data_IF_144470486983
#
_entry.id   IF_144470486983
#
_cell.length_a   1.000
_cell.length_b   1.000
_cell.length_c   1.000
_cell.angle_alpha   90.00
_cell.angle_beta   90.00
_cell.angle_gamma   90.00
#
_symmetry.space_group_name_H-M   'P 1'
#
loop_
_entity.id
_entity.type
_entity.pdbx_description
1 polymer ?
#
# COMPACT_ATOMS: atom_id res chain seq x y z
N UNK A 1 7.55 50.54 -24.05
CA UNK A 1 8.21 50.73 -23.04
C UNK A 1 9.22 49.94 -23.04
N UNK A 2 10.37 50.55 -23.61
CA UNK A 2 11.99 49.93 -23.86
C UNK A 2 12.50 50.15 -22.35
N UNK A 3 12.75 48.89 -21.81
CA UNK A 3 13.81 48.54 -20.62
C UNK A 3 15.46 48.07 -21.40
N UNK A 4 16.06 49.19 -20.38
CA UNK A 4 17.74 49.73 -21.22
C UNK A 4 17.96 47.99 -20.98
N UNK A 5 18.39 47.03 -21.94
CA UNK A 5 19.47 46.09 -22.30
C UNK A 5 21.32 46.96 -21.65
N UNK A 6 21.07 46.65 -20.33
CA UNK A 6 22.72 47.06 -20.02
C UNK A 6 22.97 46.51 -18.88
N UNK A 7 24.28 45.56 -18.84
CA UNK A 7 24.86 44.97 -17.62
C UNK A 7 24.40 43.63 -17.53
N UNK A 8 23.76 42.75 -18.46
CA UNK A 8 23.76 41.31 -17.41
C UNK A 8 25.53 40.97 -17.97
N UNK A 9 25.95 40.87 -16.69
CA UNK A 9 27.31 40.36 -16.60
C UNK A 9 27.42 38.73 -16.94
N UNK A 10 27.81 38.64 -18.01
CA UNK A 10 28.22 37.69 -19.35
C UNK A 10 27.93 36.26 -18.26
N UNK A 11 26.99 35.60 -17.00
CA UNK A 11 27.38 34.92 -16.61
C UNK A 11 28.44 33.24 -17.33
N UNK A 12 29.48 32.98 -16.74
CA UNK A 12 29.53 31.75 -17.38
C UNK A 12 29.47 31.18 -17.92
N UNK A 13 28.76 30.61 -18.88
CA UNK A 13 27.65 29.67 -19.83
C UNK A 13 28.18 28.05 -20.04
N UNK A 14 27.56 27.66 -18.20
CA UNK A 14 27.97 26.19 -18.22
C UNK A 14 27.42 25.34 -19.07
N UNK A 15 27.45 24.03 -19.67
CA UNK A 15 27.56 23.74 -20.65
C UNK A 15 26.41 22.96 -20.79
N UNK A 16 25.35 22.83 -20.03
CA UNK A 16 23.94 22.84 -19.68
C UNK A 16 23.20 23.72 -20.39
N UNK A 17 23.35 25.17 -20.32
CA UNK A 17 22.82 26.12 -21.46
C UNK A 17 23.32 25.99 -22.85
N UNK A 18 23.82 25.05 -23.56
CA UNK A 18 24.45 24.97 -25.30
C UNK A 18 23.19 24.15 -25.53
N UNK A 19 23.39 23.63 -26.76
CA UNK A 19 22.10 23.33 -28.07
C UNK A 19 22.54 21.64 -26.88
N UNK A 20 23.84 21.42 -27.02
CA UNK A 20 24.20 20.14 -26.78
C UNK A 20 23.56 19.88 -25.62
N UNK A 21 24.07 20.36 -24.38
CA UNK A 21 24.10 19.91 -22.83
C UNK A 21 22.22 20.16 -22.92
N UNK A 22 21.21 20.94 -23.86
CA UNK A 22 20.06 20.49 -24.11
C UNK A 22 18.98 18.93 -24.04
N UNK A 23 20.13 18.94 -24.85
CA UNK A 23 20.08 17.74 -25.87
C UNK A 23 20.23 16.49 -24.71
N UNK A 24 21.47 16.40 -24.07
CA UNK A 24 21.39 15.60 -22.95
C UNK A 24 21.03 15.57 -22.15
N UNK A 25 20.65 16.61 -21.70
CA UNK A 25 19.22 16.65 -20.46
C UNK A 25 18.01 16.10 -20.76
N UNK A 26 17.73 16.59 -22.30
CA UNK A 26 16.59 15.97 -22.35
C UNK A 26 16.67 14.26 -22.54
N UNK A 27 17.52 13.78 -22.68
CA UNK A 27 17.44 12.13 -23.17
C UNK A 27 18.21 11.48 -21.53
N UNK A 28 18.42 12.49 -20.73
CA UNK A 28 18.30 12.19 -19.00
C UNK A 28 17.41 12.41 -18.81
N UNK A 29 16.39 13.07 -19.39
CA UNK A 29 14.82 13.31 -18.60
C UNK A 29 13.96 11.90 -18.96
N UNK A 30 14.52 12.03 -20.29
CA UNK A 30 13.91 10.64 -20.89
C UNK A 30 13.90 8.94 -20.58
N UNK A 31 15.20 8.73 -20.01
CA UNK A 31 15.89 7.66 -19.36
C UNK A 31 15.39 7.67 -17.71
N UNK A 32 15.37 8.85 -16.96
CA UNK A 32 14.87 8.96 -15.89
C UNK A 32 12.81 8.74 -15.71
N UNK A 33 12.70 9.22 -16.71
CA UNK A 33 11.13 8.85 -16.90
C UNK A 33 10.97 7.22 -17.29
N UNK A 34 11.28 6.63 -18.33
CA UNK A 34 11.52 5.33 -18.09
C UNK A 34 12.16 4.71 -16.71
N UNK A 35 12.93 5.05 -16.44
CA UNK A 35 13.17 4.03 -15.11
C UNK A 35 12.26 4.15 -14.22
N UNK A 36 11.78 5.32 -13.55
CA UNK A 36 10.75 5.26 -12.49
C UNK A 36 9.54 4.34 -13.14
N UNK A 37 9.04 3.94 -14.11
CA UNK A 37 7.87 3.35 -14.70
C UNK A 37 8.46 1.98 -14.66
N UNK A 38 9.43 1.53 -14.64
CA UNK A 38 10.13 -0.04 -14.63
C UNK A 38 10.29 -0.25 -13.05
N UNK A 39 11.19 0.65 -11.96
CA UNK A 39 11.65 0.40 -11.03
C UNK A 39 10.14 -0.19 -10.50
N UNK A 40 9.20 0.09 -10.46
CA UNK A 40 8.07 0.40 -9.47
C UNK A 40 6.96 -0.72 -10.47
N UNK A 41 6.99 -1.09 -12.06
CA UNK A 41 6.32 -2.11 -12.38
C UNK A 41 6.97 -3.57 -12.89
N UNK A 42 8.42 -3.36 -13.25
CA UNK A 42 9.09 -5.10 -12.64
C UNK A 42 9.32 -5.73 -11.53
N UNK A 43 9.30 -5.18 -9.74
CA UNK A 43 8.58 -6.15 -9.32
C UNK A 43 7.66 -6.93 -8.81
N UNK A 44 6.22 -6.36 -9.84
CA UNK A 44 4.79 -6.91 -9.64
C UNK A 44 4.60 -7.49 -11.31
N UNK A 45 5.78 -8.10 -11.95
CA UNK A 45 5.53 -8.61 -13.13
C UNK A 45 6.93 -9.49 -12.82
N UNK A 46 7.98 -9.34 -13.86
CA UNK A 46 8.28 -10.31 -13.92
C UNK A 46 9.19 -10.50 -12.50
N UNK A 47 9.55 -9.69 -11.73
CA UNK A 47 10.55 -10.06 -10.34
C UNK A 47 9.60 -10.25 -9.02
N UNK A 48 8.43 -10.47 -9.81
CA UNK A 48 7.50 -11.55 -8.63
C UNK A 48 7.96 -12.84 -8.19
N UNK A 49 8.72 -13.67 -8.83
CA UNK A 49 8.73 -15.08 -7.85
C UNK A 49 10.07 -15.03 -7.00
N UNK A 50 10.95 -13.81 -7.65
CA UNK A 50 11.92 -13.85 -6.53
C UNK A 50 11.17 -12.53 -5.42
N UNK A 51 10.29 -11.48 -5.64
CA UNK A 51 9.92 -11.21 -4.40
C UNK A 51 8.74 -12.13 -3.55
N UNK A 52 8.12 -13.28 -3.96
CA UNK A 52 7.60 -14.22 -3.44
C UNK A 52 9.49 -14.71 -2.13
N UNK A 53 9.81 -15.11 -3.30
CA UNK A 53 10.81 -16.20 -2.45
C UNK A 53 11.50 -15.23 -1.43
N UNK A 54 11.60 -13.88 -1.28
CA UNK A 54 12.34 -12.69 -0.43
C UNK A 54 11.55 -12.84 0.98
N UNK A 55 10.34 -12.77 0.76
CA UNK A 55 8.97 -13.05 1.80
C UNK A 55 8.65 -14.12 2.23
N UNK A 56 8.61 -15.26 1.41
CA UNK A 56 7.78 -16.18 1.76
C UNK A 56 8.34 -16.74 3.22
N UNK A 57 7.81 -17.71 4.03
CA UNK A 57 8.27 -18.15 5.09
C UNK A 57 9.04 -19.77 5.04
N UNK A 58 10.45 -19.66 5.12
CA UNK A 58 10.95 -20.67 5.53
C UNK A 58 11.13 -21.44 6.36
N UNK A 59 11.20 -22.70 6.55
CA UNK A 59 11.38 -23.76 7.63
C UNK A 59 12.17 -24.85 7.32
N UNK A 60 13.63 -24.58 8.37
CA UNK A 60 14.61 -25.73 7.91
C UNK A 60 14.75 -25.41 6.58
N UNK A 61 15.11 -24.37 5.97
CA UNK A 61 15.42 -24.17 4.70
C UNK A 61 14.60 -23.97 3.68
N UNK A 62 13.36 -24.45 4.00
CA UNK A 62 12.55 -25.39 2.72
C UNK A 62 11.35 -24.11 3.11
N UNK A 63 10.52 -23.39 1.97
CA UNK A 63 9.70 -22.88 1.88
C UNK A 63 8.23 -23.93 2.31
N UNK A 64 7.39 -22.89 3.55
CA UNK A 64 6.61 -23.51 4.29
C UNK A 64 5.12 -23.55 3.77
N UNK A 65 4.63 -24.91 3.13
CA UNK A 65 3.75 -24.60 2.21
C UNK A 65 2.37 -24.06 3.40
N UNK A 66 1.24 -23.94 2.66
CA UNK A 66 -0.05 -23.46 3.12
C UNK A 66 -0.80 -24.65 3.83
N UNK A 67 -1.47 -24.78 4.62
CA UNK A 67 -2.33 -25.67 5.09
C UNK A 67 -3.41 -25.86 4.08
N UNK A 68 -3.97 -27.15 4.26
CA UNK A 68 -5.02 -27.52 3.23
C UNK A 68 -6.45 -26.86 3.66
N UNK A 69 -6.81 -26.22 5.32
CA UNK A 69 -7.51 -25.38 5.88
C UNK A 69 -7.42 -24.40 5.17
N UNK A 70 -6.40 -23.75 5.27
CA UNK A 70 -6.23 -22.36 4.67
C UNK A 70 -6.41 -21.97 3.36
N UNK A 71 -5.82 -23.10 2.24
CA UNK A 71 -5.98 -23.69 0.91
C UNK A 71 -7.51 -23.74 0.75
N UNK A 72 -8.42 -24.32 1.32
CA UNK A 72 -9.78 -24.32 1.32
C UNK A 72 -10.63 -23.44 1.62
N UNK A 73 -10.44 -22.46 2.83
CA UNK A 73 -10.91 -20.96 2.73
C UNK A 73 -10.93 -20.05 1.62
N UNK A 74 -9.21 -20.02 1.12
CA UNK A 74 -8.87 -19.41 0.04
C UNK A 74 -9.95 -19.60 -1.35
N UNK A 75 -10.21 -20.52 -1.32
CA UNK A 75 -10.88 -21.42 -2.24
C UNK A 75 -12.33 -20.93 -2.66
N UNK A 76 -13.03 -21.08 -1.38
CA UNK A 76 -13.96 -20.46 -0.89
C UNK A 76 -14.00 -18.40 -0.68
N UNK A 77 -12.91 -17.89 -0.38
CA UNK A 77 -12.92 -17.01 -0.84
C UNK A 77 -13.29 -16.32 -2.29
N UNK A 78 -12.33 -16.78 -3.41
CA UNK A 78 -12.51 -16.92 -4.58
C UNK A 78 -13.99 -17.35 -4.91
N UNK A 79 -14.69 -18.23 -4.90
CA UNK A 79 -15.68 -19.03 -4.97
C UNK A 79 -17.07 -17.62 -5.30
N UNK A 80 -16.85 -17.16 -3.19
CA UNK A 80 -17.83 -15.51 -2.91
C UNK A 80 -17.82 -14.62 -3.42
N UNK A 81 -16.56 -14.27 -4.22
CA UNK A 81 -16.23 -13.46 -5.37
C UNK A 81 -16.39 -13.32 -6.67
N UNK A 82 -16.66 -14.33 -7.08
CA UNK A 82 -17.26 -15.33 -8.32
C UNK A 82 -15.77 -14.70 -9.26
N UNK A 83 -14.61 -14.60 -8.56
CA UNK A 83 -13.78 -14.55 -9.59
C UNK A 83 -13.11 -15.33 -10.90
N UNK A 84 -13.31 -15.28 -11.90
CA UNK A 84 -12.94 -15.83 -13.40
C UNK A 84 -11.21 -16.15 -13.24
N UNK A 85 -10.96 -17.19 -13.32
CA UNK A 85 -9.21 -17.73 -13.50
C UNK A 85 -8.71 -17.10 -14.43
N UNK A 86 -8.29 -15.95 -15.12
CA UNK A 86 -8.10 -15.33 -16.60
C UNK A 86 -6.73 -15.35 -16.29
N UNK A 87 -5.46 -15.37 -15.11
CA UNK A 87 -4.47 -15.40 -15.07
C UNK A 87 -3.83 -16.21 -13.03
N UNK A 88 -2.88 -16.59 -13.31
CA UNK A 88 -2.31 -17.51 -12.30
C UNK A 88 -2.68 -16.41 -10.78
N UNK A 89 -3.53 -17.09 -9.47
CA UNK A 89 -3.21 -16.54 -8.70
C UNK A 89 -2.76 -17.74 -7.36
N UNK A 90 -1.15 -17.44 -6.85
CA UNK A 90 -0.59 -18.09 -6.69
C UNK A 90 -0.66 -17.23 -5.23
N UNK A 91 -0.70 -18.96 -3.91
CA UNK A 91 -0.76 -18.59 -2.57
C UNK A 91 0.60 -19.15 -1.92
N UNK A 92 1.02 -18.56 -1.07
CA UNK A 92 2.28 -18.91 0.31
C UNK A 92 2.36 -18.20 1.25
N UNK A 93 2.75 -19.09 2.02
CA UNK A 93 2.79 -18.58 3.72
C UNK A 93 4.14 -17.00 3.78
N UNK A 94 3.47 -16.50 4.28
CA UNK A 94 4.42 -15.49 5.12
C UNK A 94 4.32 -15.14 6.58
N UNK A 95 5.99 -14.76 6.69
CA UNK A 95 6.23 -14.03 8.19
C UNK A 95 5.33 -12.95 8.21
N UNK A 96 4.94 -12.68 9.35
CA UNK A 96 3.99 -11.98 10.34
C UNK A 96 2.36 -12.49 10.41
N UNK A 97 1.89 -11.17 10.85
CA UNK A 97 0.10 -11.50 11.04
C UNK A 97 -0.54 -10.39 9.95
N UNK A 98 -0.16 -9.83 9.01
CA UNK A 98 -0.77 -9.37 8.29
C UNK A 98 -0.73 -9.67 6.76
N UNK A 99 -1.57 -9.98 5.89
CA UNK A 99 -1.76 -10.20 4.75
C UNK A 99 -1.19 -9.68 3.49
N UNK A 100 -0.72 -10.67 2.50
CA UNK A 100 -0.03 -9.79 1.60
C UNK A 100 -0.16 -9.97 0.15
N UNK A 101 -0.02 -9.21 -0.67
CA UNK A 101 -0.14 -9.68 -2.20
C UNK A 101 0.82 -8.30 -2.82
N UNK A 102 1.05 -9.18 -4.06
CA UNK A 102 2.01 -8.59 -4.96
C UNK A 102 1.93 -8.91 -6.63
N UNK A 103 1.60 -8.09 -6.96
CA UNK A 103 1.08 -8.19 -8.49
C UNK A 103 -0.61 -7.88 -8.90
N UNK A 104 -1.52 -8.06 -9.84
CA UNK A 104 -2.28 -7.66 -9.79
C UNK A 104 -3.26 -8.86 -10.91
N UNK A 105 -4.52 -9.26 -10.51
CA UNK A 105 -5.35 -10.41 -11.49
C UNK A 105 -5.50 -9.92 -12.95
N UNK A 106 -5.08 -8.61 -13.59
CA UNK A 106 -5.32 -8.78 -15.06
C UNK A 106 -3.95 -8.57 -15.78
N UNK A 107 -2.83 -9.13 -14.98
CA UNK A 107 -1.33 -9.83 -15.68
C UNK A 107 -1.47 -10.43 -15.81
N UNK A 108 -0.69 -10.49 -17.34
CA UNK A 108 -0.47 -12.37 -17.59
C UNK A 108 0.53 -12.96 -16.59
N UNK A 109 1.41 -11.83 -15.54
CA UNK A 109 2.47 -12.85 -14.65
C UNK A 109 1.31 -12.80 -13.07
N UNK A 110 -0.19 -12.81 -13.41
CA UNK A 110 -0.84 -13.03 -12.42
C UNK A 110 -0.55 -12.14 -11.17
N UNK A 111 -1.33 -13.33 -9.76
CA UNK A 111 -1.06 -12.18 -8.42
C UNK A 111 0.03 -13.46 -7.75
N UNK A 112 0.79 -12.49 -6.71
CA UNK A 112 1.34 -13.94 -5.18
C UNK A 112 0.49 -12.96 -4.05
N UNK A 113 -0.53 -14.26 -3.23
CA UNK A 113 -0.75 -13.57 -1.89
C UNK A 113 -0.37 -14.20 -1.19
N UNK A 114 0.25 -13.84 0.22
CA UNK A 114 1.06 -14.18 1.01
C UNK A 114 -0.07 -14.33 2.02
N UNK A 115 0.08 -15.28 2.66
CA UNK A 115 -0.84 -15.89 3.81
C UNK A 115 0.00 -16.36 5.17
N UNK A 116 -0.55 -15.32 6.57
CA UNK A 116 0.55 -15.10 7.44
C UNK A 116 0.20 -16.60 7.78
N UNK A 117 1.00 -17.13 8.89
CA UNK A 117 0.93 -18.76 9.47
C UNK A 117 0.05 -18.39 10.52
N UNK A 118 -0.76 -17.40 11.44
CA UNK A 118 -2.28 -17.29 12.07
C UNK A 118 -3.14 -17.33 11.42
N UNK A 119 -3.01 -18.11 10.56
CA UNK A 119 -4.40 -17.85 9.62
C UNK A 119 -4.69 -19.61 9.61
N UNK A 120 -3.82 -20.30 10.11
CA UNK A 120 -3.76 -21.92 10.62
C UNK A 120 -3.77 -22.00 12.17
N UNK A 121 -4.24 -21.05 12.88
CA UNK A 121 -4.84 -21.22 14.10
C UNK A 121 -5.98 -21.31 14.10
N UNK A 122 -6.48 -22.16 15.21
CA UNK A 122 -8.10 -22.26 15.35
C UNK A 122 -8.38 -22.18 16.91
N UNK A 123 -7.69 -21.55 17.91
CA UNK A 123 -7.65 -21.57 19.63
C UNK A 123 -6.29 -21.33 19.66
N UNK A 124 -6.42 -19.95 20.94
CA UNK A 124 -4.95 -19.56 21.53
C UNK A 124 -4.39 -20.85 22.39
N UNK A 125 -4.87 -21.92 22.78
CA UNK A 125 -4.01 -23.47 23.33
C UNK A 125 -3.65 -24.14 22.29
N UNK A 126 -3.74 -23.39 20.98
CA UNK A 126 -3.06 -24.69 19.61
C UNK A 126 -1.72 -23.56 19.60
N UNK A 127 -1.48 -22.43 19.41
CA UNK A 127 -0.22 -21.62 19.13
C UNK A 127 1.02 -22.13 20.31
N UNK A 128 2.03 -22.14 19.44
CA UNK A 128 3.34 -21.67 20.42
C UNK A 128 3.84 -21.03 20.27
N UNK A 129 3.17 -20.12 21.31
CA UNK A 129 3.62 -18.95 21.86
C UNK A 129 4.96 -18.54 21.76
N UNK A 130 5.83 -19.34 22.91
CA UNK A 130 7.37 -19.12 23.03
C UNK A 130 7.91 -19.35 21.77
N UNK A 131 7.21 -19.59 20.33
CA UNK A 131 8.28 -19.30 19.28
C UNK A 131 7.95 -18.32 18.08
N UNK A 132 7.12 -17.36 18.78
CA UNK A 132 6.84 -16.32 18.04
C UNK A 132 7.37 -15.07 19.14
N UNK A 133 8.38 -14.46 17.94
CA UNK A 133 9.06 -13.15 18.34
C UNK A 133 8.78 -12.40 17.59
N UNK A 134 8.76 -11.03 17.89
CA UNK A 134 8.23 -9.38 17.13
C UNK A 134 9.33 -9.11 16.89
N UNK A 135 9.88 -8.20 15.96
CA UNK A 135 11.80 -7.50 15.76
C UNK A 135 12.69 -8.30 16.11
N UNK A 136 12.27 -9.97 16.32
CA UNK A 136 13.75 -10.59 16.91
C UNK A 136 13.35 -10.25 18.98
N UNK A 137 12.95 -9.74 19.68
CA UNK A 137 12.62 -10.11 20.58
C UNK A 137 11.56 -10.71 21.32
N UNK A 138 11.45 -11.41 22.72
CA UNK A 138 10.40 -12.39 22.78
C UNK A 138 9.26 -11.12 23.79
N UNK A 139 8.35 -11.83 23.49
CA UNK A 139 6.94 -10.84 24.04
C UNK A 139 6.52 -11.71 25.45
N UNK A 140 6.40 -10.83 26.27
CA UNK A 140 5.91 -11.46 27.78
C UNK A 140 4.51 -11.82 27.40
N UNK A 141 3.91 -12.46 27.28
CA UNK A 141 2.67 -13.47 27.20
C UNK A 141 1.47 -13.08 27.85
N UNK A 142 2.12 -13.17 29.58
CA UNK A 142 1.35 -12.61 30.81
C UNK A 142 0.71 -11.40 31.05
N UNK A 143 1.85 -10.58 30.49
CA UNK A 143 0.84 -8.92 30.75
C UNK A 143 -0.04 -9.13 29.79
N UNK A 144 -1.04 -7.99 30.53
CA UNK A 144 -2.29 -7.73 29.93
C UNK A 144 -2.16 -7.23 28.22
N UNK A 145 -1.55 -6.22 27.63
CA UNK A 145 -1.29 -6.18 26.47
C UNK A 145 -0.73 -7.84 25.77
N UNK A 146 -0.18 -8.62 26.61
CA UNK A 146 0.06 -10.11 26.28
C UNK A 146 -0.85 -10.70 25.37
N UNK A 147 -1.71 -10.84 26.56
CA UNK A 147 -3.75 -11.35 26.11
C UNK A 147 -4.36 -11.21 25.08
N UNK A 148 -3.98 -8.93 25.29
CA UNK A 148 -4.47 -8.62 24.45
C UNK A 148 -4.21 -9.10 22.70
N UNK A 149 -2.67 -9.02 22.56
CA UNK A 149 -2.29 -9.80 21.48
C UNK A 149 -2.77 -11.17 21.08
N UNK A 150 -2.38 -11.77 21.89
CA UNK A 150 -2.87 -13.41 22.33
C UNK A 150 -4.52 -13.76 21.10
N UNK A 151 -5.54 -13.17 21.93
CA UNK A 151 -6.79 -12.95 21.45
C UNK A 151 -6.51 -12.17 20.20
N UNK A 152 -5.86 -11.13 19.82
CA UNK A 152 -6.06 -10.48 18.53
C UNK A 152 -5.44 -11.16 17.43
N UNK A 153 -4.56 -12.06 17.48
CA UNK A 153 -3.57 -12.85 16.38
C UNK A 153 -4.23 -14.30 16.48
N UNK A 154 -5.04 -14.07 16.72
CA UNK A 154 -6.39 -15.92 16.43
C UNK A 154 -7.39 -15.21 15.90
N UNK A 155 -8.02 -16.01 14.61
CA UNK A 155 -8.98 -15.05 13.50
C UNK A 155 -9.75 -16.39 13.94
N UNK A 156 -10.65 -15.89 13.89
CA UNK A 156 -12.00 -16.71 13.32
C UNK A 156 -12.42 -17.25 11.89
N UNK A 157 -12.76 -18.01 11.68
CA UNK A 157 -12.84 -18.56 9.96
C UNK A 157 -14.08 -17.25 8.78
N UNK A 158 -14.89 -16.91 9.56
CA UNK A 158 -15.02 -15.29 8.99
C UNK A 158 -14.90 -14.21 9.26
N UNK A 159 -13.52 -14.26 9.95
CA UNK A 159 -12.65 -13.23 9.89
C UNK A 159 -11.39 -13.42 8.91
N UNK A 160 -10.99 -14.74 8.80
CA UNK A 160 -10.08 -15.24 7.63
C UNK A 160 -10.81 -15.44 6.23
N UNK A 161 -12.11 -15.62 6.13
CA UNK A 161 -12.74 -15.49 4.77
C UNK A 161 -12.84 -13.56 4.70
N UNK A 162 -13.14 -13.40 5.63
CA UNK A 162 -13.04 -11.68 5.05
C UNK A 162 -11.75 -10.88 4.58
N UNK A 163 -10.74 -11.68 5.34
CA UNK A 163 -9.55 -11.03 5.10
C UNK A 163 -9.19 -11.59 3.46
N UNK A 164 -9.15 -12.94 3.40
CA UNK A 164 -8.90 -13.26 2.18
C UNK A 164 -9.46 -12.87 0.96
N UNK A 165 -10.97 -12.43 1.08
CA UNK A 165 -11.54 -11.45 -0.14
C UNK A 165 -11.07 -10.14 0.37
N UNK A 166 -10.92 -9.44 0.80
CA UNK A 166 -10.76 -8.14 0.94
C UNK A 166 -9.04 -8.16 0.20
N UNK A 167 -7.98 -9.52 0.61
CA UNK A 167 -6.57 -8.80 -0.35
C UNK A 167 -7.00 -9.75 -2.08
N UNK A 168 -7.92 -10.46 -2.02
CA UNK A 168 -8.24 -10.84 -3.57
C UNK A 168 -8.79 -9.10 -3.80
N UNK A 169 -9.54 -8.85 -3.21
CA UNK A 169 -10.26 -6.98 -4.24
C UNK A 169 -9.31 -6.59 -4.15
N UNK A 170 -8.60 -6.68 -3.32
CA UNK A 170 -7.19 -5.34 -3.33
C UNK A 170 -6.18 -5.86 -4.21
N UNK A 171 -5.87 -7.13 -4.96
CA UNK A 171 -5.30 -7.41 -6.27
C UNK A 171 -5.61 -7.37 -7.52
N UNK A 172 -7.26 -7.49 -7.85
CA UNK A 172 -8.10 -6.34 -8.69
C UNK A 172 -7.89 -5.28 -8.86
N UNK A 173 -7.63 -4.40 -8.12
CA UNK A 173 -7.89 -3.03 -8.14
C UNK A 173 -6.16 -2.57 -8.89
N UNK A 174 -6.50 -1.39 -9.71
CA UNK A 174 -5.13 -1.21 -10.66
C UNK A 174 -4.13 -0.78 -10.35
N UNK A 175 -3.86 -0.72 -8.76
CA UNK A 175 -3.07 -0.08 -7.92
C UNK A 175 -1.42 -0.19 -8.70
N UNK A 176 -0.83 -1.19 -8.69
CA UNK A 176 0.19 -1.39 -9.53
C UNK A 176 0.60 -0.79 -10.83
N UNK A 177 -0.50 -0.96 -11.60
CA UNK A 177 -0.11 0.26 -12.92
C UNK A 177 -0.23 1.19 -12.42
N UNK A 178 -1.21 2.15 -11.96
CA UNK A 178 -1.48 3.71 -11.63
C UNK A 178 0.02 3.79 -10.71
N UNK A 179 0.44 3.10 -9.49
CA UNK A 179 1.66 3.55 -8.92
C UNK A 179 2.97 3.56 -10.01
N UNK A 180 2.69 3.10 -10.93
CA UNK A 180 3.81 2.94 -11.56
C UNK A 180 4.21 3.97 -12.92
N UNK A 181 2.85 4.46 -13.36
CA UNK A 181 2.72 5.62 -13.58
C UNK A 181 2.72 7.16 -13.15
N UNK A 182 2.02 7.21 -11.89
CA UNK A 182 2.49 8.53 -11.23
C UNK A 182 3.45 9.13 -11.40
N UNK A 183 4.87 8.47 -10.66
CA UNK A 183 6.27 9.20 -10.61
C UNK A 183 6.52 9.50 -11.79
N UNK A 184 6.27 8.55 -13.31
CA UNK A 184 6.70 9.21 -14.24
C UNK A 184 5.90 10.36 -14.64
N UNK A 185 4.35 10.30 -14.76
CA UNK A 185 3.57 11.42 -15.03
C UNK A 185 3.98 12.73 -14.42
N UNK A 186 4.52 12.45 -13.15
CA UNK A 186 4.75 13.78 -12.27
C UNK A 186 6.08 14.18 -12.76
N UNK A 187 7.20 13.17 -12.62
CA UNK A 187 8.50 14.16 -13.51
C UNK A 187 8.37 14.88 -15.18
N UNK A 188 8.01 13.66 -15.78
CA UNK A 188 7.62 14.55 -17.23
C UNK A 188 7.28 15.86 -16.80
N UNK A 189 5.91 15.50 -15.95
CA UNK A 189 5.11 17.42 -16.42
C UNK A 189 5.98 18.57 -15.64
N UNK A 190 7.02 18.10 -14.42
CA UNK A 190 7.86 19.12 -14.18
C UNK A 190 9.30 19.07 -14.96
N UNK A 191 9.40 18.39 -15.27
CA UNK A 191 10.12 19.03 -16.75
C UNK A 191 9.89 19.30 -17.67
N UNK A 192 8.87 19.36 -17.81
CA UNK A 192 8.27 20.36 -19.10
C UNK A 192 8.09 21.36 -19.01
N UNK A 193 7.42 21.52 -17.64
CA UNK A 193 7.14 22.94 -16.89
C UNK A 193 8.34 24.08 -16.71
N UNK A 194 9.28 23.05 -16.23
CA UNK A 194 11.09 23.76 -15.98
C UNK A 194 10.96 24.17 -17.60
N UNK A 195 11.45 23.35 -18.57
CA UNK A 195 11.86 23.57 -19.56
C UNK A 195 11.08 24.60 -20.32
N UNK A 196 9.61 24.49 -20.19
CA UNK A 196 9.05 26.11 -20.75
C UNK A 196 9.42 27.18 -19.99
N UNK A 197 9.21 27.51 -18.83
CA UNK A 197 9.28 28.88 -17.69
C UNK A 197 10.93 29.14 -18.15
N UNK A 198 11.71 28.47 -18.14
CA UNK A 198 13.46 28.34 -18.98
C UNK A 198 13.58 29.22 -19.87
N UNK A 199 12.75 28.72 -20.48
CA UNK A 199 12.27 29.75 -21.87
C UNK A 199 11.52 30.49 -21.88
N UNK A 200 10.71 30.76 -21.59
CA UNK A 200 9.88 31.78 -21.62
C UNK A 200 10.38 32.88 -20.98
N UNK A 201 11.25 32.88 -19.79
CA UNK A 201 11.63 33.81 -19.12
C UNK A 201 12.57 34.41 -19.20
N UNK A 202 13.74 33.59 -19.88
CA UNK A 202 14.81 33.86 -20.42
C UNK A 202 15.43 33.31 -19.34
N UNK A 203 15.69 32.17 -18.12
CA UNK A 203 16.22 31.78 -16.68
C UNK A 203 17.35 31.94 -17.47
N UNK A 204 17.73 30.98 -18.14
CA UNK A 204 18.85 30.63 -18.70
C UNK A 204 19.98 31.26 -18.64
N UNK A 205 19.45 32.79 -19.19
CA UNK A 205 20.50 33.34 -19.02
C UNK A 205 20.60 34.78 -17.57
N UNK A 206 20.17 34.15 -17.03
CA UNK A 206 19.64 34.52 -15.71
C UNK A 206 20.97 34.02 -14.43
N UNK A 207 21.42 34.76 -12.89
CA UNK A 207 21.78 33.95 -12.30
C UNK A 207 21.14 32.38 -11.55
N UNK A 208 22.15 31.46 -11.53
CA UNK A 208 21.96 30.07 -11.76
C UNK A 208 21.10 29.72 -9.82
N UNK A 209 20.95 31.03 -8.75
CA UNK A 209 20.17 31.14 -7.64
C UNK A 209 18.91 31.25 -7.76
N UNK A 210 18.56 32.06 -8.91
CA UNK A 210 17.14 32.22 -9.37
C UNK A 210 16.55 31.27 -9.67
N UNK A 211 17.02 30.27 -10.86
CA UNK A 211 16.83 29.06 -11.28
C UNK A 211 16.39 28.02 -10.46
N UNK A 212 17.62 28.28 -9.30
CA UNK A 212 17.30 26.86 -8.28
C UNK A 212 16.10 27.24 -7.35
N UNK A 213 15.58 28.59 -6.79
CA UNK A 213 14.19 28.87 -6.47
C UNK A 213 12.92 27.84 -7.38
N UNK A 214 13.38 28.66 -8.94
CA UNK A 214 12.33 27.67 -9.69
C UNK A 214 12.09 26.51 -9.60
N UNK A 215 13.54 25.38 -9.62
CA UNK A 215 13.02 24.24 -8.85
C UNK A 215 12.87 23.61 -8.20
N UNK A 216 13.20 24.42 -7.31
CA UNK A 216 12.68 23.65 -5.90
C UNK A 216 11.03 23.69 -5.73
N UNK A 217 10.73 25.07 -6.24
CA UNK A 217 9.37 25.16 -5.96
C UNK A 217 8.10 24.23 -6.91
N UNK A 218 8.95 24.24 -8.30
CA UNK A 218 8.46 22.99 -8.84
C UNK A 218 8.90 21.21 -8.34
N UNK A 219 9.65 20.89 -7.75
CA UNK A 219 10.59 19.95 -7.14
C UNK A 219 9.22 20.00 -6.11
N UNK A 220 8.87 20.42 -4.60
CA UNK A 220 7.64 20.34 -4.25
C UNK A 220 6.66 20.63 -4.86
N UNK A 221 6.47 20.93 -5.84
CA UNK A 221 4.67 20.61 -6.59
C UNK A 221 4.57 19.16 -6.90
N UNK A 222 5.42 18.65 -8.18
CA UNK A 222 6.00 17.66 -8.72
C UNK A 222 5.78 16.37 -7.63
N UNK A 223 6.56 16.39 -5.98
CA UNK A 223 6.58 16.10 -5.37
C UNK A 223 5.07 15.79 -4.36
N UNK A 224 4.60 16.93 -4.32
CA UNK A 224 2.83 16.71 -3.40
C UNK A 224 2.33 16.41 -4.70
N UNK A 225 2.40 16.43 -5.92
CA UNK A 225 1.16 15.76 -6.82
C UNK A 225 1.18 14.22 -7.14
N UNK A 226 2.49 13.93 -6.92
CA UNK A 226 2.89 12.64 -7.04
C UNK A 226 2.39 11.61 -5.47
N UNK A 227 2.40 12.27 -4.68
CA UNK A 227 1.93 12.14 -3.02
C UNK A 227 0.33 11.85 -3.00
N UNK A 228 0.05 12.89 -3.50
CA UNK A 228 -1.59 13.00 -3.66
C UNK A 228 -1.93 12.07 -4.84
N UNK A 229 -1.38 12.15 -5.84
CA UNK A 229 -2.36 10.57 -6.85
C UNK A 229 -2.17 9.26 -6.20
N UNK A 230 -0.88 9.12 -5.24
CA UNK A 230 -0.30 8.09 -4.80
C UNK A 230 -1.69 7.93 -3.53
N UNK A 231 -1.57 8.65 -2.74
CA UNK A 231 -2.28 8.56 -1.58
C UNK A 231 -3.87 8.78 -1.92
N UNK A 232 -4.44 9.44 -2.21
CA UNK A 232 -5.81 9.26 -2.89
C UNK A 232 -6.04 8.23 -4.01
N UNK A 233 -5.10 7.52 -4.73
CA UNK A 233 -6.03 6.17 -5.38
C UNK A 233 -6.28 5.37 -4.37
N UNK A 234 -5.10 5.18 -3.23
CA UNK A 234 -4.73 4.12 -1.88
C UNK A 234 -6.04 4.28 -1.40
N UNK A 235 -6.60 5.39 -0.62
CA UNK A 235 -7.56 5.84 0.39
C UNK A 235 -9.03 5.33 -0.93
N UNK A 236 -9.09 6.10 -1.87
CA UNK A 236 -10.33 5.49 -2.66
C UNK A 236 -10.54 3.96 -2.63
N UNK A 237 -9.56 3.49 -3.09
CA UNK A 237 -9.00 1.91 -3.75
C UNK A 237 -9.36 1.20 -1.87
N UNK A 238 -9.21 1.17 -0.87
CA UNK A 238 -9.42 0.87 0.38
C UNK A 238 -10.95 0.68 0.53
N UNK A 239 -11.58 2.16 0.26
CA UNK A 239 -13.01 2.36 0.58
C UNK A 239 -13.80 1.41 -0.47
N UNK A 240 -13.60 1.69 -1.64
CA UNK A 240 -14.17 0.68 -2.45
C UNK A 240 -14.19 -1.04 -2.49
N UNK A 241 -12.84 -1.10 -1.70
CA UNK A 241 -12.82 -2.66 -1.31
C UNK A 241 -13.76 -2.70 -0.24
N UNK A 242 -13.58 -1.74 0.86
CA UNK A 242 -14.51 -2.14 2.04
C UNK A 242 -15.70 -1.91 1.17
N UNK A 243 -16.72 -1.12 0.85
CA UNK A 243 -17.89 -0.96 -0.02
C UNK A 243 -18.43 -2.03 -0.69
N UNK A 244 -17.30 -2.86 -1.67
CA UNK A 244 -17.52 -4.16 -2.23
C UNK A 244 -17.79 -5.51 -1.24
N UNK A 245 -17.43 -5.27 -0.34
CA UNK A 245 -16.80 -6.37 1.44
C UNK A 245 -18.09 -6.53 1.97
N UNK A 246 -18.99 -5.20 2.14
CA UNK A 246 -20.18 -4.62 2.83
C UNK A 246 -21.37 -5.52 2.26
N UNK A 247 -21.31 -5.07 0.78
CA UNK A 247 -22.74 -5.38 0.04
C UNK A 247 -22.46 -7.50 -0.43
N UNK A 248 -21.20 -8.34 0.58
CA UNK A 248 -21.58 -9.37 0.39
C UNK A 248 -22.69 -10.17 1.26
N UNK A 249 -23.05 -9.42 2.27
CA UNK A 249 -24.11 -9.67 3.07
C UNK A 249 -23.68 -9.36 4.32
N UNK A 250 -24.93 -9.62 5.27
CA UNK A 250 -24.41 -9.24 7.24
C UNK A 250 -23.54 -9.71 7.76
N UNK A 251 -23.40 -10.78 7.27
CA UNK A 251 -22.17 -11.64 8.08
C UNK A 251 -20.94 -11.39 7.89
N UNK A 252 -20.49 -10.64 6.26
CA UNK A 252 -19.49 -9.80 6.29
C UNK A 252 -19.15 -8.95 7.04
N UNK A 253 -20.14 -7.91 6.87
CA UNK A 253 -20.37 -6.57 7.81
C UNK A 253 -19.96 -6.79 9.45
N UNK A 254 -20.69 -7.93 9.51
CA UNK A 254 -19.99 -8.45 11.40
C UNK A 254 -18.57 -9.11 11.12
N UNK A 255 -18.27 -9.45 10.44
CA UNK A 255 -16.53 -10.37 10.12
C UNK A 255 -15.92 -9.40 9.86
N UNK A 256 -16.33 -8.30 9.23
CA UNK A 256 -15.50 -7.00 9.41
C UNK A 256 -15.57 -6.29 10.54
N UNK A 257 -16.25 -5.99 11.33
CA UNK A 257 -16.33 -5.41 12.16
C UNK A 257 -15.17 -5.90 13.16
N UNK A 258 -15.15 -7.30 13.57
CA UNK A 258 -14.33 -8.25 14.34
C UNK A 258 -13.09 -8.41 14.00
N UNK A 259 -12.83 -8.47 12.72
CA UNK A 259 -11.43 -8.05 11.52
C UNK A 259 -10.71 -6.89 11.75
N UNK A 260 -11.39 -5.87 11.90
CA UNK A 260 -10.88 -4.48 12.18
C UNK A 260 -10.47 -4.10 13.91
N UNK A 261 -11.68 -4.86 14.68
CA UNK A 261 -11.26 -4.52 15.68
C UNK A 261 -10.10 -5.68 15.88
N UNK A 262 -9.72 -6.79 15.85
CA UNK A 262 -8.85 -7.40 16.14
C UNK A 262 -7.32 -6.71 15.91
N UNK A 263 -7.69 -6.22 14.14
CA UNK A 263 -6.22 -5.64 13.58
C UNK A 263 -5.50 -4.26 14.73
N UNK A 264 -6.83 -3.37 15.00
CA UNK A 264 -6.43 -2.45 15.82
C UNK A 264 -6.13 -2.47 17.38
N UNK A 265 -6.71 -3.40 17.98
CA UNK A 265 -6.33 -4.44 19.24
C UNK A 265 -4.97 -4.93 19.07
N UNK A 266 -4.37 -5.64 17.95
CA UNK A 266 -3.02 -6.11 17.66
C UNK A 266 -2.20 -4.45 17.81
N UNK A 267 -2.42 -4.17 17.25
CA UNK A 267 -1.64 -2.91 17.07
C UNK A 267 -1.60 -2.11 18.33
N UNK A 268 -2.46 -1.54 19.03
CA UNK A 268 -2.09 -1.42 20.22
C UNK A 268 -1.26 -1.95 21.18
N UNK A 269 -1.79 -3.44 21.01
CA UNK A 269 -1.03 -4.14 22.13
C UNK A 269 0.68 -4.60 21.54
N UNK A 270 0.76 -4.76 20.24
CA UNK A 270 2.19 -4.42 19.94
C UNK A 270 2.93 -3.25 20.34
N UNK A 271 2.37 -2.04 19.95
CA UNK A 271 2.78 -0.40 20.01
C UNK A 271 3.20 -0.79 21.81
N UNK A 272 2.37 -1.20 22.39
CA UNK A 272 2.89 -0.87 23.87
C UNK A 272 4.04 -2.09 24.60
N UNK A 273 4.00 -3.16 23.76
CA UNK A 273 4.97 -3.96 24.40
C UNK A 273 6.56 -3.72 24.09
N UNK A 274 6.54 -3.27 22.48
CA UNK A 274 7.46 -3.31 22.03
C UNK A 274 7.98 -1.26 22.45
N UNK A 275 7.38 -0.56 22.48
CA UNK A 275 7.78 0.86 22.60
C UNK A 275 7.41 1.40 20.95
N UNK A 276 6.75 0.44 20.14
CA UNK A 276 6.89 0.72 18.69
C UNK A 276 5.86 2.00 18.22
N UNK A 277 6.28 3.26 17.88
CA UNK A 277 5.65 4.20 17.55
C UNK A 277 5.46 4.24 16.04
N UNK A 278 5.47 3.06 15.56
CA UNK A 278 4.87 2.42 14.19
C UNK A 278 3.16 2.57 13.91
N UNK A 279 2.67 2.44 15.62
CA UNK A 279 0.98 2.48 15.42
C UNK A 279 0.84 3.68 16.94
N UNK A 280 -0.54 4.09 16.04
CA UNK A 280 -1.19 5.34 17.31
C UNK A 280 -1.73 4.55 18.33
N UNK A 281 -1.74 5.29 19.87
CA UNK A 281 -2.55 5.19 20.94
C UNK A 281 -3.99 3.98 20.37
N UNK A 282 -4.47 4.73 19.39
CA UNK A 282 -5.82 3.96 18.88
C UNK A 282 -5.52 2.76 17.63
N UNK A 283 -5.04 2.24 17.63
CA UNK A 283 -4.53 1.32 16.66
C UNK A 283 -3.90 1.43 15.07
N UNK A 284 -4.45 2.69 14.61
CA UNK A 284 -3.87 3.56 13.34
C UNK A 284 -2.64 3.41 13.04
N UNK A 285 -1.79 2.83 11.44
CA UNK A 285 -0.92 3.06 11.28
C UNK A 285 -0.45 4.52 11.62
N UNK A 286 0.63 4.77 12.33
CA UNK A 286 1.46 6.53 12.09
C UNK A 286 2.37 6.45 11.19
N UNK A 287 2.00 8.07 10.67
CA UNK A 287 2.43 8.23 9.38
C UNK A 287 2.83 9.73 9.82
N UNK A 288 4.26 9.78 9.24
CA UNK A 288 5.05 11.41 10.21
C UNK A 288 4.55 12.59 9.06
N UNK A 289 4.25 12.05 8.03
CA UNK A 289 3.71 13.44 6.93
C UNK A 289 2.55 13.12 6.02
N UNK A 290 2.54 11.55 5.88
CA UNK A 290 1.11 11.84 4.56
C UNK A 290 0.32 10.58 5.39
N UNK A 291 -1.13 10.53 5.21
CA UNK A 291 -1.87 9.54 4.82
C UNK A 291 -2.07 8.95 4.04
N UNK A 292 -1.40 7.59 4.11
CA UNK A 292 -1.22 6.49 2.80
C UNK A 292 -2.00 5.86 2.68
N UNK A 293 -3.04 5.66 3.66
CA UNK A 293 -4.18 4.48 3.56
C UNK A 293 -5.22 4.78 4.22
N UNK A 294 -6.46 4.23 3.77
CA UNK A 294 -7.44 4.34 4.85
C UNK A 294 -7.35 3.88 6.10
N UNK A 295 -7.24 4.93 7.29
CA UNK A 295 -7.32 5.00 8.81
C UNK A 295 -7.93 3.41 9.41
N UNK A 296 -7.45 2.75 9.87
CA UNK A 296 -8.36 1.45 10.25
C UNK A 296 -9.85 1.43 11.48
N UNK A 297 -9.51 2.57 11.90
CA UNK A 297 -10.67 3.36 12.59
C UNK A 297 -11.77 3.18 11.77
N UNK A 298 -11.42 4.73 10.60
CA UNK A 298 -12.57 4.85 10.36
C UNK A 298 -13.54 3.83 9.13
N UNK A 299 -12.34 2.38 9.14
CA UNK A 299 -12.66 1.39 8.39
C UNK A 299 -13.50 0.29 8.91
N UNK A 300 -13.18 0.42 10.69
CA UNK A 300 -14.39 -0.15 11.66
C UNK A 300 -15.69 0.35 11.53
N UNK A 301 -15.38 1.87 11.79
CA UNK A 301 -16.57 2.69 11.87
C UNK A 301 -18.00 2.50 10.56
N UNK A 302 -17.22 2.56 9.28
CA UNK A 302 -17.95 2.37 8.49
C UNK A 302 -19.01 0.41 8.57
N UNK A 303 -18.12 0.00 8.51
CA UNK A 303 -18.72 -1.21 8.79
C UNK A 303 -20.01 -1.27 10.16
N UNK A 304 -19.65 -0.56 10.89
CA UNK A 304 -20.61 -0.85 12.72
C UNK A 304 -21.61 0.25 11.66
N UNK A 305 -21.81 1.57 11.15
CA UNK A 305 -22.47 2.19 10.56
C UNK A 305 -23.32 1.25 9.41
N UNK A 306 -22.89 0.33 8.32
CA UNK A 306 -23.68 -0.29 7.64
C UNK A 306 -24.41 -1.58 8.09
N UNK A 307 -23.44 -1.87 9.89
CA UNK A 307 -24.55 -2.87 10.53
C UNK A 307 -25.60 -2.13 11.02
N UNK A 308 -25.47 -1.29 11.90
CA UNK A 308 -26.76 -0.12 12.10
C UNK A 308 -28.08 -0.23 11.49
N UNK A 309 -27.64 0.45 10.22
CA UNK A 309 -28.45 0.62 8.88
C UNK A 309 -29.13 -0.71 8.66
N UNK A 310 -28.82 -1.60 8.38
CA UNK A 310 -29.22 -3.01 8.18
C UNK A 310 -30.16 -3.82 9.36
N UNK A 311 -29.79 -3.07 10.81
CA UNK A 311 -31.03 -3.67 11.58
C UNK A 311 -32.18 -2.53 11.59
N UNK A 312 -31.72 -1.52 11.68
CA UNK A 312 -33.02 -0.24 11.22
C UNK A 312 -33.95 -1.09 9.69
N UNK A 313 -33.37 -1.04 8.89
CA UNK A 313 -34.06 -1.59 8.29
C UNK A 313 -35.03 -3.41 8.12
N UNK A 314 -34.03 -3.93 8.73
CA UNK A 314 -34.69 -4.94 9.55
C UNK A 314 -36.15 -5.21 10.06
N UNK A 315 -35.96 -3.74 11.03
CA UNK A 315 -36.44 -3.53 12.75
C UNK A 315 -37.90 -2.93 12.03
N UNK A 316 -37.33 -2.42 10.57
CA UNK A 316 -38.94 -1.52 9.68
C UNK A 316 -39.56 -2.31 9.10
N UNK A 317 -38.87 -3.61 8.82
CA UNK A 317 -39.36 -4.82 7.64
C UNK A 317 -40.27 -5.30 8.74
N UNK A 318 -40.30 -5.24 9.99
CA UNK A 318 -40.72 -6.26 10.99
C UNK A 318 -42.42 -5.47 11.51
N UNK A 319 -41.91 -4.46 11.49
CA UNK A 319 -43.54 -3.43 11.75
C UNK A 319 -44.58 -3.75 10.65
#
# INVERSE_FOLDING_TARGET
MCYPLNKLKKSRSGYFTTASGRKVTFFLAGTTAVGLMFINFVPHTMGLNYYKDFIQCYRDGQPLPISEKVSERFRQAKEILNIKNTYPIETFSVFGFDLFNAGYTKSRFGVKIGIPVNYDYDSIDSVKWDKIKYLNKDINWDSENGKLLKHSIVLTEEEQKFGLCKTLLQAQENGVILNSIYPTFSFITIYTMARYLNLSLGLLARPFSLRMVMYTILGFFGYGSWCFMKDYTQISSDAEVDKKLSALGPEFVTAGISFYNKQLSKNIALRELMGDDTYTAKGNVNYILRQKSLPLTIRKSFFEDMCRKQNEELASSAM
#
